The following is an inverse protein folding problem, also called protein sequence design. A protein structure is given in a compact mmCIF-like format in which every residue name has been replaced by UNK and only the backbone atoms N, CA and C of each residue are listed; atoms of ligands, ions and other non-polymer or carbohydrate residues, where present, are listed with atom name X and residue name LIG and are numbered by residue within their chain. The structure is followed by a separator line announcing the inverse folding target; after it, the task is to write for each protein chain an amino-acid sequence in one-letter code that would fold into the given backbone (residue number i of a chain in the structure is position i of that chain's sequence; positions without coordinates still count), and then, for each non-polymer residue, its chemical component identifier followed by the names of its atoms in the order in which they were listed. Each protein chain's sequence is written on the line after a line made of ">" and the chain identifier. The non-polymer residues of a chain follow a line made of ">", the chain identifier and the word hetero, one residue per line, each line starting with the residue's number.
data_IF_673939394086
#
_entry.id   IF_673939394086
#
_cell.length_a   1.000
_cell.length_b   1.000
_cell.length_c   1.000
_cell.angle_alpha   90.00
_cell.angle_beta   90.00
_cell.angle_gamma   90.00
#
_symmetry.space_group_name_H-M   'P 1'
#
loop_
_entity.id
_entity.type
_entity.pdbx_description
1 polymer ?
#
# COMPACT_ATOMS: atom_id res chain seq x y z
N UNK A 1 15.62 -31.95 -7.23
CA UNK A 1 16.07 -32.72 -8.33
C UNK A 1 15.65 -33.70 -8.97
N UNK A 2 14.90 -34.50 -7.94
CA UNK A 2 13.91 -35.65 -8.34
C UNK A 2 12.92 -35.68 -9.75
N UNK A 3 12.06 -34.40 -9.17
CA UNK A 3 10.99 -34.18 -10.39
C UNK A 3 11.74 -33.76 -11.45
N UNK A 4 13.10 -33.34 -11.76
CA UNK A 4 13.57 -32.50 -13.09
C UNK A 4 14.07 -34.05 -14.27
N UNK A 5 14.65 -34.92 -13.40
CA UNK A 5 15.02 -35.98 -14.06
C UNK A 5 13.77 -37.29 -14.40
N UNK A 6 12.87 -37.42 -13.45
CA UNK A 6 11.52 -37.83 -13.88
C UNK A 6 10.79 -36.98 -14.84
N UNK A 7 11.05 -35.79 -15.37
CA UNK A 7 10.37 -35.15 -16.63
C UNK A 7 11.03 -35.25 -17.53
N UNK A 8 12.39 -35.52 -17.85
CA UNK A 8 12.79 -36.33 -19.01
C UNK A 8 13.24 -37.63 -19.62
N UNK A 9 12.16 -38.39 -19.02
CA UNK A 9 12.17 -39.91 -18.87
C UNK A 9 10.38 -40.37 -19.22
N UNK A 10 9.35 -39.22 -18.65
CA UNK A 10 8.34 -38.91 -19.37
C UNK A 10 7.38 -39.22 -20.97
N UNK A 11 6.67 -39.52 -20.93
CA UNK A 11 6.29 -39.05 -22.25
C UNK A 11 5.53 -37.49 -22.57
N UNK A 12 5.52 -37.13 -23.50
CA UNK A 12 5.60 -35.91 -23.63
C UNK A 12 3.65 -34.86 -22.91
N UNK A 13 2.58 -36.02 -23.27
CA UNK A 13 1.05 -36.18 -22.68
C UNK A 13 1.27 -36.53 -21.12
N UNK A 14 1.99 -36.96 -20.49
CA UNK A 14 2.74 -37.03 -19.20
C UNK A 14 3.14 -35.79 -18.61
N UNK A 15 4.35 -35.26 -19.40
CA UNK A 15 4.89 -33.83 -18.78
C UNK A 15 3.94 -32.63 -19.35
N UNK A 16 3.09 -33.10 -20.27
CA UNK A 16 2.51 -31.55 -20.87
C UNK A 16 1.07 -31.63 -19.28
N UNK A 17 0.62 -32.76 -18.86
CA UNK A 17 -0.63 -32.64 -17.55
C UNK A 17 0.36 -32.30 -16.34
N UNK A 18 1.67 -32.80 -15.87
CA UNK A 18 2.30 -31.98 -14.88
C UNK A 18 2.70 -30.67 -14.84
N UNK A 19 3.24 -30.39 -16.26
CA UNK A 19 3.92 -28.73 -15.83
C UNK A 19 2.24 -27.59 -15.84
N UNK A 20 0.77 -28.63 -16.31
CA UNK A 20 -0.19 -27.95 -16.36
C UNK A 20 -0.40 -27.75 -14.48
N UNK A 21 0.10 -28.58 -13.89
CA UNK A 21 -0.47 -28.26 -12.46
C UNK A 21 0.55 -27.42 -11.70
N UNK A 22 1.72 -27.38 -12.16
CA UNK A 22 2.84 -26.77 -11.51
C UNK A 22 2.78 -25.39 -10.94
N UNK A 23 2.47 -24.74 -9.76
CA UNK A 23 2.86 -23.17 -9.55
C UNK A 23 3.31 -22.57 -9.81
N UNK A 24 3.42 -21.50 -10.36
CA UNK A 24 4.62 -20.67 -11.05
C UNK A 24 5.97 -20.58 -10.22
N UNK A 25 5.78 -20.47 -9.15
CA UNK A 25 7.27 -20.96 -8.66
C UNK A 25 8.11 -21.83 -8.58
N UNK A 26 7.24 -22.63 -9.08
CA UNK A 26 7.63 -24.24 -9.65
C UNK A 26 8.11 -24.78 -10.74
N UNK A 27 7.15 -23.77 -11.59
CA UNK A 27 7.45 -23.52 -13.24
C UNK A 27 9.04 -22.79 -13.07
N UNK A 28 9.18 -21.92 -12.94
CA UNK A 28 10.45 -21.03 -13.01
C UNK A 28 11.19 -21.90 -12.69
N UNK A 29 11.15 -22.86 -11.42
CA UNK A 29 12.57 -23.16 -11.04
C UNK A 29 12.56 -24.34 -12.11
N UNK A 30 12.04 -25.18 -12.36
CA UNK A 30 12.14 -26.79 -13.20
C UNK A 30 12.58 -26.07 -14.25
N UNK A 31 11.59 -24.84 -14.99
CA UNK A 31 12.30 -24.42 -16.02
C UNK A 31 13.74 -23.74 -15.87
N UNK A 32 14.53 -23.45 -14.79
CA UNK A 32 15.50 -22.88 -14.67
C UNK A 32 16.90 -23.88 -14.15
N UNK A 33 16.24 -25.05 -14.07
CA UNK A 33 16.92 -26.12 -13.43
C UNK A 33 17.50 -27.52 -14.33
N UNK A 34 16.40 -27.41 -15.43
CA UNK A 34 16.76 -28.72 -16.29
C UNK A 34 16.14 -28.13 -17.85
N UNK A 35 17.52 -27.88 -18.37
CA UNK A 35 17.33 -27.42 -19.73
C UNK A 35 16.65 -28.64 -20.69
N UNK A 36 15.82 -28.72 -21.31
CA UNK A 36 14.75 -29.96 -21.96
C UNK A 36 14.18 -30.07 -21.55
N UNK A 37 14.06 -29.61 -20.01
CA UNK A 37 11.99 -30.32 -19.21
C UNK A 37 11.23 -29.84 -20.06
N UNK A 38 11.29 -29.03 -20.88
CA UNK A 38 10.14 -28.58 -21.42
C UNK A 38 10.09 -29.02 -22.88
N UNK A 39 10.67 -29.98 -22.87
CA UNK A 39 11.12 -30.36 -24.46
C UNK A 39 10.20 -31.42 -25.19
N UNK A 40 8.96 -30.78 -26.03
CA UNK A 40 7.90 -32.11 -25.79
C UNK A 40 6.70 -31.42 -25.25
N UNK A 41 7.04 -30.48 -24.66
CA UNK A 41 5.66 -29.45 -23.82
C UNK A 41 5.21 -28.44 -24.58
N UNK A 42 4.30 -28.50 -24.80
CA UNK A 42 3.80 -26.71 -25.37
C UNK A 42 3.55 -26.01 -24.30
N UNK A 43 4.48 -25.19 -24.26
CA UNK A 43 4.55 -24.27 -23.21
C UNK A 43 3.34 -22.89 -23.14
N UNK A 44 3.12 -22.04 -24.38
CA UNK A 44 2.37 -21.32 -24.37
C UNK A 44 1.18 -21.40 -24.11
N UNK A 45 0.15 -21.77 -23.47
CA UNK A 45 -1.00 -22.26 -23.13
C UNK A 45 -0.54 -22.55 -21.35
N UNK A 46 0.36 -23.05 -21.14
CA UNK A 46 0.65 -22.93 -19.89
C UNK A 46 0.93 -21.10 -19.46
N UNK A 47 2.10 -20.99 -19.62
CA UNK A 47 2.42 -19.57 -19.20
C UNK A 47 1.47 -18.61 -19.84
N UNK A 48 0.36 -18.89 -20.50
CA UNK A 48 -1.37 -17.72 -21.25
C UNK A 48 -1.91 -17.94 -19.81
N UNK A 49 -2.34 -19.08 -19.44
CA UNK A 49 -2.79 -19.20 -18.08
C UNK A 49 -2.92 -18.62 -16.90
N UNK A 50 -1.04 -18.85 -16.38
CA UNK A 50 -0.85 -18.08 -15.17
C UNK A 50 -0.70 -16.50 -15.98
N UNK A 51 -0.20 -16.12 -16.81
CA UNK A 51 -0.58 -14.43 -17.33
C UNK A 51 -1.73 -13.89 -17.07
N UNK A 52 -2.93 -14.98 -17.72
CA UNK A 52 -4.26 -14.45 -17.02
C UNK A 52 -4.52 -14.55 -15.44
N UNK A 53 -4.22 -15.36 -14.62
CA UNK A 53 -3.93 -15.24 -13.56
C UNK A 53 -3.85 -14.11 -12.58
N UNK A 54 -2.48 -13.67 -13.06
CA UNK A 54 -1.58 -12.85 -12.75
C UNK A 54 -2.38 -11.47 -13.21
N UNK A 55 -2.53 -10.79 -14.33
CA UNK A 55 -3.55 -10.09 -14.73
C UNK A 55 -4.86 -10.06 -13.72
N UNK A 56 -5.51 -10.69 -13.63
CA UNK A 56 -6.57 -10.74 -12.34
C UNK A 56 -6.02 -10.23 -10.83
N UNK A 57 -5.04 -10.85 -10.77
CA UNK A 57 -4.60 -10.76 -9.23
C UNK A 57 -3.76 -9.06 -9.05
N UNK A 58 -3.29 -8.78 -10.25
CA UNK A 58 -2.91 -6.96 -11.16
C UNK A 58 -4.30 -6.05 -10.28
N UNK A 59 -5.40 -6.84 -10.79
CA UNK A 59 -6.55 -5.80 -11.48
C UNK A 59 -6.75 -6.08 -9.79
N UNK A 60 -7.44 -6.62 -9.19
CA UNK A 60 -8.03 -6.82 -7.60
C UNK A 60 -6.72 -6.23 -6.65
N UNK A 61 -5.27 -6.30 -7.13
CA UNK A 61 -4.13 -5.26 -6.26
C UNK A 61 -4.54 -4.18 -6.06
N UNK A 62 -5.36 -3.93 -7.71
CA UNK A 62 -5.32 -1.91 -8.08
C UNK A 62 -6.88 -1.82 -7.50
N UNK A 63 -7.69 -2.23 -7.44
CA UNK A 63 -9.19 -1.93 -6.97
C UNK A 63 -8.86 -2.37 -5.19
N UNK A 64 -8.06 -2.89 -4.81
CA UNK A 64 -7.98 -3.22 -2.96
C UNK A 64 -6.95 -2.04 -2.23
N UNK A 65 -6.43 -1.12 -3.65
CA UNK A 65 -5.63 0.09 -3.25
C UNK A 65 -5.76 0.90 -1.78
N UNK A 66 -5.91 1.03 -0.91
CA UNK A 66 -6.04 1.69 0.50
C UNK A 66 -4.69 2.69 0.43
N UNK A 67 -4.44 2.19 -0.23
CA UNK A 67 -2.88 3.33 -0.48
C UNK A 67 -2.73 4.76 -1.28
N UNK A 68 -1.97 4.64 -2.45
CA UNK A 68 -2.22 6.10 -3.34
C UNK A 68 -3.46 6.22 -4.14
N UNK A 69 -4.49 5.23 -4.20
CA UNK A 69 -6.05 5.30 -4.66
C UNK A 69 -6.66 5.41 -4.15
N UNK A 70 -7.08 5.79 -2.73
CA UNK A 70 -7.54 5.88 -1.68
C UNK A 70 -7.51 7.51 -1.65
N UNK A 71 -5.80 7.59 -1.65
CA UNK A 71 -5.92 9.24 -1.19
C UNK A 71 -6.16 10.26 -2.60
N UNK A 72 -6.06 9.34 -3.70
CA UNK A 72 -6.51 10.03 -5.38
C UNK A 72 -8.13 10.51 -4.97
N UNK A 73 -8.91 9.48 -4.67
CA UNK A 73 -10.25 9.15 -4.52
C UNK A 73 -10.66 10.68 -3.47
N UNK A 74 -10.06 11.08 -1.96
CA UNK A 74 -10.40 12.16 -1.53
C UNK A 74 -9.40 13.36 -1.89
N UNK A 75 -8.59 13.30 -2.95
CA UNK A 75 -9.21 14.84 -4.27
C UNK A 75 -10.10 14.48 -5.06
N UNK A 76 -10.20 13.78 -5.84
CA UNK A 76 -11.39 13.12 -6.88
C UNK A 76 -12.58 14.12 -6.30
N UNK A 77 -13.04 14.31 -4.93
CA UNK A 77 -14.03 14.44 -4.52
C UNK A 77 -14.24 15.98 -4.21
N UNK A 78 -12.87 16.50 -4.29
CA UNK A 78 -12.74 17.83 -3.84
C UNK A 78 -12.51 18.68 -5.13
N UNK A 79 -12.78 18.09 -6.41
CA UNK A 79 -12.68 18.57 -7.67
C UNK A 79 -13.52 17.81 -8.72
N UNK A 80 -14.65 18.13 -9.23
CA UNK A 80 -15.80 17.32 -9.49
C UNK A 80 -15.48 18.18 -10.98
N UNK A 81 -14.73 18.36 -11.78
CA UNK A 81 -14.94 18.82 -13.46
C UNK A 81 -13.81 18.04 -14.10
N UNK A 82 -14.36 18.07 -15.39
CA UNK A 82 -13.52 17.15 -16.62
C UNK A 82 -14.47 15.83 -16.65
N UNK A 83 -15.46 15.95 -17.09
CA UNK A 83 -16.28 15.01 -18.27
C UNK A 83 -16.74 15.41 -19.57
N UNK A 84 -15.19 14.98 -20.42
CA UNK A 84 -15.70 14.88 -21.80
C UNK A 84 -14.61 14.17 -22.52
N UNK A 85 -14.70 13.32 -23.24
CA UNK A 85 -15.52 13.28 -24.32
C UNK A 85 -15.88 11.87 -24.78
N UNK A 86 -16.80 11.18 -25.56
CA UNK A 86 -17.39 10.10 -26.23
C UNK A 86 -16.12 9.88 -26.92
N UNK A 87 -15.56 8.50 -27.68
CA UNK A 87 -16.56 8.33 -28.87
C UNK A 87 -16.06 6.88 -29.29
N UNK A 88 -17.04 6.40 -30.33
CA UNK A 88 -17.49 5.21 -30.96
C UNK A 88 -16.17 4.54 -31.55
N UNK A 89 -16.10 3.29 -31.74
CA UNK A 89 -15.30 2.66 -33.35
C UNK A 89 -15.58 0.95 -33.74
N UNK A 90 -16.10 0.85 -34.60
CA UNK A 90 -17.38 -0.03 -34.95
C UNK A 90 -16.38 -1.47 -35.38
N UNK A 91 -17.00 -2.19 -35.38
CA UNK A 91 -17.28 -4.03 -35.44
C UNK A 91 -17.38 -4.25 -37.13
N UNK A 92 -16.41 -4.97 -38.46
CA UNK A 92 -16.08 -5.42 -39.07
C UNK A 92 -15.15 -7.03 -38.82
N UNK A 93 -16.69 -7.32 -39.08
CA UNK A 93 -16.19 -9.31 -39.19
C UNK A 93 -15.25 -9.00 -40.59
N UNK A 94 -13.99 -10.40 -40.63
CA UNK A 94 -14.31 -11.32 -41.92
C UNK A 94 -13.21 -12.92 -41.06
N UNK A 95 -13.66 -13.71 -41.93
CA UNK A 95 -13.07 -15.00 -41.33
C UNK A 95 -11.90 -15.53 -41.78
N UNK A 96 -11.52 -16.59 -41.01
CA UNK A 96 -10.48 -18.01 -41.73
C UNK A 96 -9.14 -18.29 -42.50
N UNK A 97 -8.71 -16.75 -42.62
CA UNK A 97 -7.38 -16.41 -42.51
C UNK A 97 -6.42 -15.90 -41.26
N UNK A 98 -7.41 -16.42 -40.35
CA UNK A 98 -6.61 -15.83 -38.94
C UNK A 98 -5.81 -16.96 -38.30
N UNK A 99 -6.43 -18.40 -37.97
CA UNK A 99 -5.51 -19.04 -37.41
C UNK A 99 -4.34 -19.54 -37.50
N UNK A 100 -3.73 -19.35 -38.88
CA UNK A 100 -2.69 -19.64 -39.20
C UNK A 100 -1.56 -18.46 -38.38
N UNK A 101 -2.03 -16.93 -38.92
CA UNK A 101 -1.31 -16.00 -38.11
C UNK A 101 -1.24 -15.77 -36.71
N UNK A 102 -2.64 -16.35 -36.03
CA UNK A 102 -2.74 -16.84 -34.80
C UNK A 102 -1.83 -17.06 -34.30
N UNK A 103 -1.56 -18.31 -34.57
CA UNK A 103 -0.35 -19.42 -33.93
C UNK A 103 1.13 -18.87 -34.12
N UNK A 104 1.36 -18.31 -35.23
CA UNK A 104 2.80 -17.15 -35.43
C UNK A 104 2.29 -15.95 -34.39
N UNK A 105 1.46 -15.09 -34.26
CA UNK A 105 1.44 -14.30 -33.04
C UNK A 105 1.27 -15.08 -31.73
N UNK A 106 0.88 -15.99 -32.03
CA UNK A 106 1.03 -17.05 -30.26
C UNK A 106 2.36 -16.89 -29.69
N UNK A 107 3.00 -17.44 -30.96
CA UNK A 107 4.78 -18.26 -30.89
C UNK A 107 5.23 -16.95 -31.04
N UNK A 108 5.11 -15.43 -31.17
CA UNK A 108 6.38 -14.53 -31.26
C UNK A 108 6.03 -14.15 -29.63
N UNK A 109 4.84 -14.23 -29.24
CA UNK A 109 5.17 -13.68 -27.49
C UNK A 109 5.63 -14.33 -26.28
N UNK A 110 6.82 -13.79 -26.23
CA UNK A 110 7.61 -14.61 -24.71
C UNK A 110 6.20 -14.40 -23.43
N UNK A 111 6.04 -15.21 -23.08
CA UNK A 111 4.67 -15.18 -22.31
C UNK A 111 5.33 -15.60 -21.24
N UNK A 112 6.63 -16.38 -20.88
CA UNK A 112 7.52 -16.57 -19.56
C UNK A 112 8.57 -14.81 -19.21
N UNK A 113 8.81 -14.16 -20.71
CA UNK A 113 9.42 -13.04 -19.75
C UNK A 113 8.14 -12.11 -19.97
N UNK A 114 6.80 -12.01 -20.06
CA UNK A 114 5.71 -11.19 -20.12
C UNK A 114 4.91 -11.35 -18.54
N UNK A 115 5.18 -12.52 -18.22
CA UNK A 115 4.83 -12.66 -16.83
C UNK A 115 5.59 -12.95 -16.15
N UNK A 116 7.17 -12.57 -16.16
CA UNK A 116 7.91 -12.64 -15.21
C UNK A 116 7.97 -11.13 -14.53
N UNK A 117 8.37 -9.59 -15.69
CA UNK A 117 8.22 -8.83 -15.45
C UNK A 117 7.24 -8.01 -15.04
N UNK A 118 5.62 -8.55 -15.37
CA UNK A 118 4.69 -8.07 -14.53
C UNK A 118 4.46 -8.42 -13.44
N UNK A 119 5.41 -9.71 -13.04
CA UNK A 119 5.22 -10.43 -11.42
C UNK A 119 6.14 -9.28 -10.84
N UNK A 120 7.62 -9.13 -11.14
CA UNK A 120 7.97 -7.98 -10.66
C UNK A 120 7.30 -6.67 -10.69
N UNK A 121 6.88 -5.99 -11.19
CA UNK A 121 6.02 -4.79 -11.57
C UNK A 121 4.71 -4.78 -10.20
N UNK A 122 3.99 -6.18 -10.29
CA UNK A 122 3.34 -6.23 -8.74
C UNK A 122 4.27 -7.05 -7.56
N UNK A 123 4.60 -7.23 -7.65
CA UNK A 123 5.17 -7.16 -6.17
C UNK A 123 5.57 -6.03 -5.64
N UNK A 124 6.82 -5.10 -6.69
CA UNK A 124 7.22 -3.77 -6.08
C UNK A 124 6.19 -2.72 -5.88
N UNK A 125 4.78 -3.56 -7.33
CA UNK A 125 4.25 -2.22 -6.29
C UNK A 125 3.31 -2.51 -5.07
N UNK A 126 2.85 -4.10 -5.00
CA UNK A 126 2.54 -3.74 -3.35
C UNK A 126 3.13 -3.80 -2.35
N UNK A 127 4.78 -4.32 -3.01
CA UNK A 127 5.82 -3.62 -1.10
C UNK A 127 5.54 -2.28 -1.27
N UNK A 128 5.63 -1.10 -2.53
CA UNK A 128 5.78 0.29 -2.38
C UNK A 128 4.26 0.89 -1.42
N UNK A 129 3.08 0.50 -2.08
CA UNK A 129 2.05 0.81 -1.80
C UNK A 129 1.62 0.36 0.08
N UNK A 130 1.91 -0.76 0.57
CA UNK A 130 1.99 -1.51 1.76
C UNK A 130 2.85 -0.21 2.57
N UNK A 131 4.21 -0.10 2.00
CA UNK A 131 4.96 1.03 2.73
C UNK A 131 4.46 2.37 3.37
N UNK A 132 3.64 2.61 1.93
CA UNK A 132 3.17 4.35 2.21
C UNK A 132 1.97 3.94 2.71
N UNK A 133 1.56 2.80 2.84
CA UNK A 133 -0.20 3.06 3.38
C UNK A 133 0.09 2.69 5.08
N UNK A 134 0.94 1.93 5.44
CA UNK A 134 1.71 2.11 6.98
C UNK A 134 1.67 3.58 7.36
N UNK A 135 3.03 3.92 6.42
CA UNK A 135 3.99 5.42 7.11
C UNK A 135 2.39 6.65 7.15
N UNK A 136 1.65 6.12 6.46
CA UNK A 136 0.09 7.22 6.66
C UNK A 136 -0.59 6.73 7.94
N UNK A 137 -0.49 5.76 8.26
CA UNK A 137 -1.52 5.17 9.44
C UNK A 137 -0.65 5.82 10.50
N UNK A 138 0.83 5.79 10.43
CA UNK A 138 1.76 6.30 11.67
C UNK A 138 1.64 7.61 11.90
N UNK A 139 1.44 8.36 10.74
CA UNK A 139 1.44 9.77 10.75
C UNK A 139 0.17 10.21 11.31
N UNK A 140 -0.82 9.57 11.07
CA UNK A 140 -2.03 9.98 11.97
C UNK A 140 -2.14 9.20 13.28
N UNK A 141 -1.22 8.40 13.24
CA UNK A 141 -1.20 8.15 15.13
C UNK A 141 -0.60 9.15 15.56
N UNK A 142 0.41 10.10 15.32
CA UNK A 142 1.06 11.08 15.60
C UNK A 142 0.33 12.00 15.81
N UNK A 143 -0.19 12.26 14.41
CA UNK A 143 -1.28 13.81 15.03
C UNK A 143 -2.47 13.45 15.89
N UNK A 144 -2.78 12.24 16.11
CA UNK A 144 -3.90 11.88 17.30
C UNK A 144 -2.97 11.78 18.96
N UNK A 145 -2.12 11.72 18.84
CA UNK A 145 -0.97 11.59 19.91
C UNK A 145 -0.57 13.42 20.09
N UNK A 146 -0.42 14.25 19.21
CA UNK A 146 0.33 15.33 18.89
C UNK A 146 -1.33 16.09 19.89
N UNK A 147 -2.55 15.61 19.48
CA UNK A 147 -3.64 16.46 19.92
C UNK A 147 -4.16 16.17 21.37
N UNK A 148 -4.16 14.94 21.87
CA UNK A 148 -4.49 14.52 23.03
C UNK A 148 -3.23 15.52 23.63
N UNK A 149 -1.79 15.50 23.74
CA UNK A 149 -0.48 16.36 24.55
C UNK A 149 -1.11 17.60 23.92
N UNK A 150 -1.54 18.20 23.43
CA UNK A 150 -1.87 19.68 23.71
C UNK A 150 -2.99 19.90 24.41
N UNK A 151 -3.86 18.92 24.45
CA UNK A 151 -4.89 18.89 25.40
C UNK A 151 -4.50 18.91 26.85
N UNK A 152 -3.39 17.62 27.00
CA UNK A 152 -2.64 17.52 28.45
C UNK A 152 -2.24 18.85 28.88
N UNK A 153 -1.63 19.29 28.07
CA UNK A 153 -0.54 20.77 28.20
C UNK A 153 -1.73 22.10 29.00
N UNK A 154 -2.76 22.15 27.77
CA UNK A 154 -4.12 23.00 28.30
C UNK A 154 -4.62 22.51 29.40
N UNK A 155 -4.94 21.45 30.17
CA UNK A 155 -5.35 21.10 30.94
C UNK A 155 -4.83 21.07 32.30
N UNK A 156 -3.36 21.03 31.78
CA UNK A 156 -2.12 21.55 33.31
C UNK A 156 -2.23 22.65 33.46
N UNK A 157 -2.39 23.90 32.36
CA UNK A 157 -2.51 25.22 32.43
C UNK A 157 -3.66 25.61 33.18
N UNK A 158 -5.16 25.00 32.78
CA UNK A 158 -6.59 25.20 33.93
C UNK A 158 -6.19 24.98 34.78
N UNK A 159 -5.55 23.45 34.75
CA UNK A 159 -5.57 23.39 36.59
C UNK A 159 -4.87 24.16 37.96
N UNK A 160 -3.86 24.77 36.85
CA UNK A 160 -2.83 25.69 37.77
C UNK A 160 -3.28 26.89 37.67
N UNK A 161 -4.31 27.34 36.75
CA UNK A 161 -5.05 28.50 37.31
C UNK A 161 -5.74 28.52 38.20
N UNK A 162 -7.10 27.73 38.17
CA UNK A 162 -7.79 27.20 39.37
C UNK A 162 -7.39 27.12 40.81
N UNK A 163 -5.95 26.47 40.78
CA UNK A 163 -4.98 26.06 41.68
C UNK A 163 -4.69 27.85 42.51
N UNK A 164 -4.37 28.68 41.72
CA UNK A 164 -3.86 30.08 41.83
C UNK A 164 -4.95 30.74 42.20
N UNK A 165 -6.32 30.14 41.91
CA UNK A 165 -7.35 31.26 42.31
C UNK A 165 -7.91 30.78 43.08
N UNK A 166 -7.71 29.22 43.90
CA UNK A 166 -8.44 28.89 44.76
C UNK A 166 -7.27 28.70 46.28
N UNK A 167 -6.12 29.41 45.85
CA UNK A 167 -4.80 29.93 46.74
C UNK A 167 -5.25 30.91 46.86
N UNK A 168 -5.12 32.46 46.27
CA UNK A 168 -6.08 33.31 46.49
C UNK A 168 -7.33 33.50 47.42
N UNK A 169 -7.73 32.78 47.18
CA UNK A 169 -9.57 32.41 48.24
C UNK A 169 -9.39 31.82 49.20
N UNK A 170 -8.44 31.39 49.97
CA UNK A 170 -7.72 30.48 51.18
C UNK A 170 -6.61 31.82 51.59
N UNK A 171 -5.58 32.15 50.64
CA UNK A 171 -4.79 33.57 51.34
C UNK A 171 -5.82 34.55 52.16
N UNK A 172 -7.03 34.75 51.99
CA UNK A 172 -8.11 35.62 52.96
C UNK A 172 -8.10 35.24 54.38
N UNK A 173 -8.28 34.14 54.26
CA UNK A 173 -8.36 32.94 55.86
C UNK A 173 -6.92 32.89 55.91
N UNK A 174 -5.51 33.17 55.66
CA UNK A 174 -4.87 32.68 56.12
C UNK A 174 -3.97 33.32 56.99
N UNK A 175 -4.74 35.25 57.37
CA UNK A 175 -4.45 35.47 58.90
C UNK A 175 -4.94 35.07 59.76
N UNK A 176 -5.94 34.07 60.29
CA UNK A 176 -6.44 33.55 61.04
C UNK A 176 -5.93 32.37 61.51
N UNK A 177 -5.53 31.56 60.56
CA UNK A 177 -4.87 30.67 60.79
C UNK A 177 -3.11 30.18 61.74
N UNK A 178 -3.30 29.81 62.33
CA UNK A 178 -2.06 29.48 63.29
C UNK A 178 -0.61 29.09 62.67
N UNK A 179 0.24 29.31 62.97
CA UNK A 179 1.55 29.83 62.87
C UNK A 179 2.07 28.34 61.61
N UNK A 180 1.81 27.53 62.70
CA UNK A 180 2.00 25.81 61.65
C UNK A 180 1.15 25.60 60.27
N UNK A 181 0.04 25.75 60.49
CA UNK A 181 -0.84 25.12 59.53
C UNK A 181 -0.61 26.47 58.38
N UNK A 182 -0.04 27.94 58.61
CA UNK A 182 0.53 28.64 57.55
C UNK A 182 2.15 28.07 56.73
N UNK A 183 3.03 27.21 57.70
CA UNK A 183 4.07 26.46 57.28
C UNK A 183 4.10 25.77 56.61
N UNK A 184 2.64 24.93 56.58
CA UNK A 184 2.57 23.34 56.35
C UNK A 184 1.67 23.97 54.76
N UNK A 185 0.51 24.91 54.95
CA UNK A 185 -0.11 25.23 53.54
C UNK A 185 0.90 26.26 52.74
N UNK A 186 2.49 26.87 52.78
CA UNK A 186 3.00 27.44 52.08
C UNK A 186 3.94 26.49 51.39
N UNK A 187 4.22 25.38 52.06
CA UNK A 187 5.38 24.14 51.92
C UNK A 187 4.32 23.35 50.94
N UNK A 188 2.96 23.01 51.23
CA UNK A 188 2.44 22.38 50.00
C UNK A 188 2.24 23.24 48.46
N UNK A 189 1.57 24.51 48.69
CA UNK A 189 2.24 25.58 47.94
C UNK A 189 2.88 25.43 47.11
N UNK A 190 3.93 25.11 47.18
CA UNK A 190 5.46 25.44 47.11
C UNK A 190 5.40 23.82 46.00
N UNK A 191 5.40 22.68 47.01
CA UNK A 191 5.09 21.12 46.53
C UNK A 191 4.35 21.46 45.15
N UNK A 192 2.96 21.69 44.87
CA UNK A 192 2.48 21.30 44.05
C UNK A 192 2.68 22.41 42.38
N UNK A 193 2.60 23.90 43.17
CA UNK A 193 3.39 24.69 41.95
C UNK A 193 4.78 23.87 41.08
N UNK A 194 5.77 23.25 41.93
CA UNK A 194 7.22 22.49 41.19
C UNK A 194 6.56 21.46 40.40
N UNK A 195 5.65 20.84 41.25
CA UNK A 195 5.46 19.71 40.49
C UNK A 195 4.28 19.57 39.29
N UNK A 196 3.40 20.43 39.16
CA UNK A 196 2.68 20.98 38.02
C UNK A 196 3.72 21.63 36.94
N UNK A 197 4.68 22.40 37.29
CA UNK A 197 5.92 22.94 36.43
C UNK A 197 6.28 21.84 35.67
N UNK A 198 7.08 20.92 36.62
CA UNK A 198 8.00 19.70 36.01
C UNK A 198 6.79 18.76 35.16
N UNK A 199 5.48 18.66 35.47
CA UNK A 199 4.87 17.84 34.52
C UNK A 199 4.50 18.84 33.24
N UNK A 200 4.15 20.05 33.62
CA UNK A 200 4.08 20.73 32.43
C UNK A 200 5.36 20.48 30.98
N UNK A 201 6.44 20.71 32.07
CA UNK A 201 7.33 20.90 31.05
C UNK A 201 8.12 19.55 30.25
N UNK A 202 7.60 18.80 31.30
CA UNK A 202 7.15 16.46 30.15
C UNK A 202 6.81 16.42 29.37
N UNK A 203 5.27 17.32 29.59
CA UNK A 203 4.61 17.26 28.41
C UNK A 203 4.55 18.31 27.02
N UNK A 204 5.53 19.05 27.52
CA UNK A 204 5.80 20.32 26.36
C UNK A 204 6.94 19.36 25.69
N UNK A 205 7.73 19.01 26.42
CA UNK A 205 9.13 17.96 25.71
C UNK A 205 8.52 17.08 24.53
N UNK A 206 7.97 16.33 25.24
CA UNK A 206 7.03 14.99 24.77
C UNK A 206 6.18 15.82 23.48
N UNK A 207 5.87 16.67 23.51
CA UNK A 207 4.78 17.06 22.39
C UNK A 207 5.76 17.54 21.12
N UNK A 208 6.98 18.58 21.64
CA UNK A 208 7.95 19.12 20.64
C UNK A 208 8.82 17.41 19.80
N UNK A 209 8.91 16.63 20.62
CA UNK A 209 9.34 15.20 20.22
C UNK A 209 8.55 14.49 19.04
N UNK A 210 7.09 14.30 19.69
CA UNK A 210 6.20 13.95 18.19
C UNK A 210 5.66 15.35 17.63
N UNK A 211 6.43 16.45 17.94
CA UNK A 211 5.79 17.18 16.37
C UNK A 211 7.56 17.21 15.81
N UNK A 212 8.70 16.76 15.80
CA UNK A 212 9.77 16.54 15.39
C UNK A 212 9.23 15.10 14.19
N UNK A 213 9.14 14.04 15.02
CA UNK A 213 8.63 13.01 14.36
C UNK A 213 7.77 13.38 13.48
N UNK A 214 6.64 13.95 13.01
CA UNK A 214 5.89 14.18 12.78
C UNK A 214 6.36 15.14 11.14
N UNK A 215 7.00 16.03 11.47
CA UNK A 215 7.96 16.44 10.13
C UNK A 215 9.06 15.96 9.69
N UNK A 216 9.61 14.56 10.18
CA UNK A 216 10.17 13.62 9.66
C UNK A 216 9.52 13.10 8.55
N UNK A 217 9.02 12.70 9.12
CA UNK A 217 7.98 11.37 8.84
C UNK A 217 7.23 12.23 7.42
N UNK A 218 6.73 13.37 7.55
CA UNK A 218 5.77 14.05 6.55
C UNK A 218 6.82 14.39 5.29
N UNK A 219 8.48 14.55 5.32
CA UNK A 219 9.47 14.22 4.28
C UNK A 219 9.41 13.64 3.84
N UNK A 220 9.72 11.22 4.40
CA UNK A 220 10.09 10.80 3.88
C UNK A 220 8.48 10.25 3.36
N UNK A 221 7.20 10.56 3.62
CA UNK A 221 6.18 10.46 2.73
C UNK A 221 6.40 10.91 0.95
N UNK A 222 6.42 12.15 1.15
CA UNK A 222 7.17 12.60 -0.16
C UNK A 222 7.52 11.16 -1.15
N UNK A 223 8.68 11.11 -0.80
CA UNK A 223 9.33 10.25 -1.15
C UNK A 223 8.87 8.72 -1.63
N UNK A 224 8.00 8.54 -0.39
CA UNK A 224 7.03 6.89 -0.54
C UNK A 224 6.10 7.42 -1.42
N UNK A 225 5.41 8.15 -1.33
CA UNK A 225 4.34 8.25 -2.30
C UNK A 225 4.62 8.81 -3.76
N UNK A 226 6.26 9.28 -4.45
CA UNK A 226 6.60 9.29 -5.49
C UNK A 226 6.52 8.02 -6.21
N UNK A 227 7.61 6.88 -4.89
CA UNK A 227 7.56 5.61 -5.33
C UNK A 227 6.48 4.93 -5.64
N UNK A 228 5.52 4.93 -4.70
CA UNK A 228 4.03 3.82 -4.74
C UNK A 228 3.43 4.83 -6.60
N UNK A 229 3.53 5.93 -6.60
CA UNK A 229 2.95 6.62 -8.02
C UNK A 229 3.85 5.74 -9.10
N UNK A 230 4.93 5.99 -9.08
CA UNK A 230 5.62 5.56 -10.38
C UNK A 230 5.29 3.94 -10.06
N UNK A 231 5.78 3.15 -9.27
CA UNK A 231 4.93 1.48 -9.46
C UNK A 231 3.68 1.13 -9.79
N UNK A 232 2.66 2.50 -9.45
CA UNK A 232 0.98 2.04 -9.88
C UNK A 232 1.27 2.48 -11.20
N UNK A 233 1.35 3.64 -12.10
CA UNK A 233 1.65 3.82 -13.28
C UNK A 233 2.36 2.77 -14.27
N UNK A 234 3.38 2.33 -13.86
CA UNK A 234 3.94 1.05 -14.43
C UNK A 234 3.29 -0.09 -14.74
N UNK A 235 2.90 -0.47 -13.39
CA UNK A 235 1.87 -1.78 -13.46
C UNK A 235 0.63 -1.33 -14.20
N UNK A 236 -0.15 -0.73 -13.98
CA UNK A 236 -1.01 -0.35 -14.92
C UNK A 236 -1.12 -0.18 -16.11
N UNK A 237 0.04 -0.11 -16.69
CA UNK A 237 0.33 0.17 -18.11
C UNK A 237 0.40 -1.26 -18.45
N UNK A 238 1.50 -1.98 -17.83
CA UNK A 238 1.55 -3.48 -17.98
C UNK A 238 0.45 -4.14 -18.26
N UNK A 239 -0.75 -4.07 -17.18
CA UNK A 239 -1.75 -4.57 -17.30
C UNK A 239 -2.79 -4.23 -18.11
N UNK A 240 -2.85 -3.10 -18.78
CA UNK A 240 -3.32 -2.94 -20.21
C UNK A 240 -2.77 -3.34 -21.12
N UNK A 241 -1.48 -3.15 -21.36
CA UNK A 241 -1.23 -3.76 -22.50
C UNK A 241 -1.34 -5.27 -22.88
N UNK A 242 -1.36 -6.37 -21.39
CA UNK A 242 -1.16 -7.50 -21.25
C UNK A 242 -2.69 -7.63 -21.89
N UNK A 243 -3.72 -6.88 -20.99
CA UNK A 243 -5.40 -7.25 -21.44
C UNK A 243 -5.67 -6.79 -23.20
N UNK A 244 -4.72 -6.05 -23.69
CA UNK A 244 -4.85 -5.68 -24.97
C UNK A 244 -4.44 -7.04 -25.64
N UNK A 245 -3.07 -7.15 -25.16
CA UNK A 245 -2.19 -8.65 -25.94
C UNK A 245 -3.33 -9.54 -26.12
N UNK A 246 -3.93 -10.15 -24.53
CA UNK A 246 -5.46 -11.44 -24.62
C UNK A 246 -6.59 -10.90 -25.55
N UNK A 247 -6.47 -9.65 -25.48
CA UNK A 247 -7.98 -9.39 -26.82
C UNK A 247 -7.43 -9.36 -28.20
N UNK A 248 -6.56 -9.36 -28.52
CA UNK A 248 -5.75 -9.28 -29.92
C UNK A 248 -5.83 -10.91 -30.17
N UNK A 249 -5.45 -12.08 -29.52
CA UNK A 249 -5.48 -12.93 -29.20
C UNK A 249 -6.99 -13.64 -29.31
N UNK A 250 -7.68 -13.12 -29.50
CA UNK A 250 -9.48 -13.18 -29.36
C UNK A 250 -9.77 -14.11 -28.32
N UNK A 251 -8.91 -13.44 -27.22
CA UNK A 251 -9.51 -14.17 -25.92
C UNK A 251 -10.15 -13.40 -25.01
N UNK A 252 -11.32 -13.32 -24.94
CA UNK A 252 -12.29 -12.83 -24.15
C UNK A 252 -12.13 -13.40 -22.60
N UNK A 253 -11.09 -11.62 -22.16
CA UNK A 253 -11.37 -11.81 -20.37
C UNK A 253 -13.45 -11.11 -20.26
N UNK A 254 -14.45 -11.94 -20.29
CA UNK A 254 -15.40 -11.36 -19.93
C UNK A 254 -14.92 -10.49 -18.25
N UNK A 255 -15.48 -9.58 -18.44
CA UNK A 255 -15.91 -9.34 -16.72
C UNK A 255 -14.95 -7.82 -16.36
N UNK A 256 -13.99 -7.24 -17.38
CA UNK A 256 -13.36 -6.09 -17.21
C UNK A 256 -13.89 -4.75 -17.30
N UNK A 257 -14.23 -3.78 -17.09
CA UNK A 257 -14.45 -2.39 -17.06
C UNK A 257 -13.32 -2.09 -16.31
N UNK A 258 -12.61 -0.86 -17.23
CA UNK A 258 -11.15 0.11 -17.07
C UNK A 258 -11.93 1.05 -16.30
N UNK A 259 -11.49 1.88 -14.95
CA UNK A 259 -12.14 2.79 -14.54
C UNK A 259 -10.53 3.67 -14.89
N UNK A 260 -11.45 4.33 -15.90
CA UNK A 260 -10.30 5.53 -16.29
C UNK A 260 -10.24 6.94 -14.89
#
# INVERSE_FOLDING_TARGET
>A
MHLAKMLLELADECKQNIWEFLGVEELCRVASVACNAEQGVNMGPIWQRHARTLLIKGQEALKGDTGVLANRLQRRNASRNLLGTEDKYSVVTSDQSVKENFLGLQNAIDWRLWYRDTHVLLVRFCRNNTGFAHTMSSLQELKTERSQLKEAVQNVKASSHADKRTRRLQMNCVKWMNRTHRRQAAASNSIQAQTAAMSKAELTERLQSVECSIQEMAKEQFGLRKRAMKSLHKLNTQLASGTKLLQDLGVYIEGVKFVA
#
